data_IF_469293105008
#
_entry.id   IF_469293105008
#
_cell.length_a   1.000
_cell.length_b   1.000
_cell.length_c   1.000
_cell.angle_alpha   90.00
_cell.angle_beta   90.00
_cell.angle_gamma   90.00
#
_symmetry.space_group_name_H-M   'P 1'
#
loop_
_entity.id
_entity.type
_entity.pdbx_description
1 polymer ?
#
# COMPACT_ATOMS: atom_id res chain seq x y z
N UNK A 1 -22.58 25.93 2.80
CA UNK A 1 -21.57 24.71 2.41
C UNK A 1 -20.24 24.94 2.86
N UNK A 2 -18.95 24.68 3.67
CA UNK A 2 -17.87 24.99 3.90
C UNK A 2 -16.76 24.04 2.86
N UNK A 3 -15.84 25.17 2.72
CA UNK A 3 -14.78 24.10 1.55
C UNK A 3 -14.38 22.92 2.07
N UNK A 4 -14.03 22.49 3.38
CA UNK A 4 -13.47 21.80 3.92
C UNK A 4 -14.05 20.41 3.74
N UNK A 5 -15.48 20.65 3.67
CA UNK A 5 -16.11 19.17 2.92
C UNK A 5 -15.92 18.34 2.16
N UNK A 6 -15.01 19.33 1.23
CA UNK A 6 -14.43 17.95 -0.34
C UNK A 6 -12.98 17.25 0.68
N UNK A 7 -12.40 17.86 1.54
CA UNK A 7 -11.25 17.34 2.14
C UNK A 7 -11.75 15.54 2.72
N UNK A 8 -12.77 16.06 3.18
CA UNK A 8 -13.88 15.19 3.89
C UNK A 8 -14.58 14.07 3.00
N UNK A 9 -14.91 14.36 1.92
CA UNK A 9 -15.09 13.62 0.82
C UNK A 9 -14.24 12.94 0.10
N UNK A 10 -12.96 13.22 0.13
CA UNK A 10 -12.30 12.54 -0.39
C UNK A 10 -11.53 10.86 -0.03
N UNK A 11 -11.33 10.12 -1.10
CA UNK A 11 -10.90 8.70 -0.67
C UNK A 11 -9.69 8.61 0.08
N UNK A 12 -9.43 8.00 0.98
CA UNK A 12 -8.26 8.25 1.68
C UNK A 12 -7.28 7.11 1.66
N UNK A 13 -6.36 7.05 0.66
CA UNK A 13 -5.82 6.08 0.55
C UNK A 13 -4.18 5.68 0.93
N UNK A 14 -4.12 4.81 1.31
CA UNK A 14 -3.14 4.51 2.22
C UNK A 14 -1.71 3.57 1.07
N UNK A 15 -0.84 4.06 0.14
CA UNK A 15 -0.22 3.29 -0.48
C UNK A 15 1.17 3.12 0.60
N UNK A 16 1.47 1.63 0.22
CA UNK A 16 2.45 0.88 0.67
C UNK A 16 3.35 -0.05 -0.20
N UNK A 17 4.39 0.31 -0.38
CA UNK A 17 5.58 -0.17 -1.10
C UNK A 17 6.32 -1.59 -0.18
N UNK A 18 5.83 -2.54 -0.51
CA UNK A 18 6.42 -3.82 0.59
C UNK A 18 7.60 -4.80 0.28
N UNK A 19 8.55 -5.26 0.55
CA UNK A 19 8.91 -6.75 0.08
C UNK A 19 8.05 -8.02 1.26
N UNK A 20 8.71 -8.59 1.70
CA UNK A 20 8.89 -9.43 2.45
C UNK A 20 8.75 -9.52 3.40
N UNK A 21 8.82 -7.82 4.30
CA UNK A 21 8.72 -7.69 5.33
C UNK A 21 7.36 -6.93 5.31
N UNK A 22 5.93 -6.76 6.34
CA UNK A 22 4.72 -6.92 5.66
C UNK A 22 4.35 -5.81 7.34
N UNK A 23 5.41 -5.92 8.33
CA UNK A 23 4.72 -5.01 9.31
C UNK A 23 4.55 -3.54 9.11
N UNK A 24 5.50 -2.99 8.02
CA UNK A 24 5.36 -1.39 7.64
C UNK A 24 3.16 -1.20 7.01
N UNK A 25 2.84 -2.06 6.77
CA UNK A 25 1.79 -2.32 6.37
C UNK A 25 0.32 -1.88 7.60
N UNK A 26 0.54 -2.52 8.57
CA UNK A 26 0.04 -1.96 9.93
C UNK A 26 0.33 -0.86 10.94
N UNK A 27 1.97 -1.03 10.58
CA UNK A 27 2.77 0.17 11.55
C UNK A 27 1.62 1.52 10.99
N UNK A 28 2.16 1.67 9.64
CA UNK A 28 1.62 2.64 9.37
C UNK A 28 0.14 3.49 9.18
N UNK A 29 -0.60 2.27 9.42
CA UNK A 29 -2.20 2.10 9.28
C UNK A 29 -2.26 2.70 11.24
N UNK A 30 -1.44 2.37 11.99
CA UNK A 30 -1.76 2.58 13.33
C UNK A 30 -1.27 4.33 13.51
N UNK A 31 -0.43 4.49 12.45
CA UNK A 31 -0.04 5.78 12.71
C UNK A 31 -1.21 6.71 12.25
N UNK A 32 -1.65 6.11 11.18
CA UNK A 32 -2.69 7.55 10.78
C UNK A 32 -3.78 7.10 11.19
N UNK A 33 -4.12 5.82 11.54
CA UNK A 33 -5.85 6.34 12.62
C UNK A 33 -5.61 5.95 13.90
N UNK A 34 -4.86 5.82 14.64
CA UNK A 34 -4.77 5.98 16.10
C UNK A 34 -3.46 6.78 16.41
N UNK A 35 -2.73 7.23 16.14
CA UNK A 35 -1.85 8.77 16.46
C UNK A 35 -2.19 10.25 15.56
N UNK A 36 -2.47 9.85 14.24
CA UNK A 36 -3.04 10.74 13.81
C UNK A 36 -4.86 11.11 13.31
N UNK A 37 -5.64 10.63 13.79
CA UNK A 37 -6.73 10.52 14.09
C UNK A 37 -7.37 10.51 12.14
N UNK A 38 -6.39 9.96 11.38
CA UNK A 38 -7.05 10.12 10.19
C UNK A 38 -7.74 8.77 9.38
N UNK A 39 -8.51 9.01 8.95
CA UNK A 39 -9.54 7.77 7.99
C UNK A 39 -8.51 7.44 7.24
N UNK A 40 -8.69 5.93 7.10
CA UNK A 40 -8.20 4.97 5.56
C UNK A 40 -9.58 4.28 5.15
N UNK A 41 -9.76 4.68 4.34
CA UNK A 41 -10.69 4.27 2.97
C UNK A 41 -10.17 2.72 2.42
N UNK A 42 -8.88 3.08 1.84
CA UNK A 42 -8.41 1.80 0.75
C UNK A 42 -6.47 1.61 1.28
N UNK A 43 -6.63 0.08 1.14
CA UNK A 43 -5.06 0.20 1.46
C UNK A 43 -4.41 -0.48 0.32
N UNK A 44 -3.30 0.43 -0.70
CA UNK A 44 -3.16 -0.38 -2.16
C UNK A 44 -1.70 -0.54 -1.75
N UNK A 45 -0.85 -1.90 -2.10
CA UNK A 45 -0.01 -2.28 -2.00
C UNK A 45 0.84 -2.94 -3.16
N UNK A 46 2.39 -2.04 -3.63
CA UNK A 46 2.78 -2.70 -4.70
C UNK A 46 3.87 -3.59 -4.51
N UNK A 47 3.73 -4.73 -4.51
CA UNK A 47 5.03 -5.95 -4.33
C UNK A 47 4.88 -6.71 -5.26
N UNK A 48 5.93 -8.05 -4.83
CA UNK A 48 5.88 -9.21 -5.78
C UNK A 48 4.99 -10.16 -5.58
N UNK A 49 5.44 -11.07 -6.64
CA UNK A 49 4.75 -12.31 -6.15
C UNK A 49 4.93 -13.15 -4.67
N UNK A 50 6.26 -13.21 -4.05
CA UNK A 50 6.23 -13.38 -3.03
C UNK A 50 6.23 -12.70 -1.56
N UNK A 51 5.42 -11.51 -2.24
CA UNK A 51 5.12 -10.53 -1.18
C UNK A 51 3.66 -10.55 -1.22
N UNK A 52 3.18 -11.17 -2.25
CA UNK A 52 1.81 -10.77 -2.57
C UNK A 52 1.11 -12.38 -1.70
N UNK A 53 2.16 -13.06 -1.47
CA UNK A 53 1.64 -14.48 -0.87
C UNK A 53 1.61 -14.24 0.50
N UNK A 54 2.57 -13.55 0.91
CA UNK A 54 3.02 -13.55 2.60
C UNK A 54 1.88 -12.30 3.35
N UNK A 55 1.00 -11.44 2.06
CA UNK A 55 0.10 -10.83 2.42
C UNK A 55 -1.20 -11.51 2.92
N UNK A 56 -1.56 -12.62 2.07
CA UNK A 56 -2.56 -13.28 1.87
C UNK A 56 -2.83 -14.21 3.15
N UNK A 57 -1.57 -14.53 3.66
CA UNK A 57 -1.31 -16.03 4.67
C UNK A 57 -1.27 -15.05 6.06
N UNK A 58 -0.64 -14.12 5.73
CA UNK A 58 -0.16 -12.87 7.06
C UNK A 58 -1.32 -11.91 7.66
N UNK A 59 -2.11 -11.03 6.68
CA UNK A 59 -2.86 -10.38 6.67
C UNK A 59 -4.16 -10.30 6.34
N UNK A 60 -4.11 -11.30 5.48
CA UNK A 60 -5.79 -11.08 4.64
C UNK A 60 -6.60 -12.22 5.01
N UNK A 61 -6.03 -13.76 5.90
CA UNK A 61 -6.35 -14.65 5.99
C UNK A 61 -7.74 -14.60 7.38
N UNK A 62 -8.70 -14.44 6.56
CA UNK A 62 -10.03 -14.15 7.65
C UNK A 62 -10.56 -15.31 8.61
N UNK A 63 -10.09 -15.22 9.80
CA UNK A 63 -10.58 -13.93 10.41
C UNK A 63 -9.34 -13.67 11.20
N UNK A 64 -8.23 -14.66 10.95
CA UNK A 64 -6.70 -14.86 12.02
C UNK A 64 -6.23 -13.73 11.82
N UNK A 65 -6.29 -13.28 10.13
CA UNK A 65 -4.84 -12.31 9.74
C UNK A 65 -4.80 -11.02 10.46
N UNK A 66 -4.05 -10.52 10.48
CA UNK A 66 -3.35 -9.53 10.90
C UNK A 66 -3.89 -8.10 10.73
N UNK A 67 -4.35 -7.91 9.80
CA UNK A 67 -5.42 -6.77 9.62
C UNK A 67 -6.70 -6.92 10.20
N UNK A 68 -7.36 -7.82 10.10
CA UNK A 68 -8.22 -8.54 10.90
C UNK A 68 -8.41 -8.23 12.28
N UNK A 69 -7.49 -8.61 12.86
CA UNK A 69 -6.80 -8.30 14.01
C UNK A 69 -6.78 -7.37 14.36
N UNK A 70 -5.80 -6.05 13.75
CA UNK A 70 -5.94 -4.85 14.12
C UNK A 70 -7.16 -4.46 13.79
N UNK A 71 -8.11 -4.36 12.99
CA UNK A 71 -8.98 -3.99 13.22
C UNK A 71 -10.31 -4.05 14.18
N UNK A 72 -10.24 -4.93 14.80
CA UNK A 72 -10.66 -5.85 16.00
C UNK A 72 -10.50 -4.95 17.34
N UNK A 73 -8.90 -4.79 17.42
CA UNK A 73 -8.18 -4.17 18.66
C UNK A 73 -8.47 -2.47 18.68
N UNK A 74 -8.85 -1.95 17.79
CA UNK A 74 -8.80 -0.65 17.38
C UNK A 74 -10.29 -0.58 17.00
N UNK A 75 -11.32 -1.36 17.15
CA UNK A 75 -13.29 -1.03 16.76
C UNK A 75 -12.68 -0.43 15.40
N UNK A 76 -12.03 -0.60 14.12
CA UNK A 76 -12.35 -0.32 12.83
C UNK A 76 -12.85 -1.49 12.26
N UNK A 77 -14.18 -1.28 11.52
CA UNK A 77 -14.95 -2.22 10.76
C UNK A 77 -14.18 -2.53 9.54
N UNK A 78 -13.81 -4.00 9.76
CA UNK A 78 -12.89 -4.68 8.52
C UNK A 78 -13.00 -4.16 7.21
N UNK A 79 -14.77 -3.78 7.39
CA UNK A 79 -15.28 -3.37 5.55
C UNK A 79 -15.36 -2.23 5.19
N UNK A 80 -14.62 -1.37 6.49
CA UNK A 80 -14.52 -0.02 5.79
C UNK A 80 -13.33 0.55 5.08
N UNK A 81 -12.46 -0.56 5.12
CA UNK A 81 -11.44 0.11 4.41
C UNK A 81 -11.29 -1.59 3.30
N UNK A 82 -11.15 -0.90 2.28
CA UNK A 82 -10.65 -1.50 0.94
C UNK A 82 -9.13 -2.22 1.09
N UNK A 83 -9.01 -3.19 1.20
CA UNK A 83 -7.71 -4.34 1.30
C UNK A 83 -8.23 -5.60 1.02
N UNK A 84 -7.82 -5.84 -0.10
CA UNK A 84 -7.86 -7.30 -0.81
C UNK A 84 -7.02 -7.45 -1.97
N UNK A 85 -7.16 -8.33 -2.48
CA UNK A 85 -6.27 -9.38 -3.58
C UNK A 85 -6.22 -7.72 -4.73
N UNK A 86 -7.58 -7.39 -5.07
CA UNK A 86 -7.72 -6.08 -5.76
C UNK A 86 -6.91 -4.84 -5.67
N UNK A 87 -6.74 -4.85 -4.71
CA UNK A 87 -5.67 -3.24 -4.08
C UNK A 87 -3.89 -3.86 -4.16
N UNK A 88 -3.71 -5.03 -4.46
CA UNK A 88 -2.34 -5.59 -4.59
C UNK A 88 -1.69 -5.41 -5.99
N UNK A 89 -1.28 -4.73 -6.59
CA UNK A 89 0.01 -4.43 -7.72
C UNK A 89 1.07 -5.35 -7.73
N UNK A 90 1.04 -5.95 -8.44
CA UNK A 90 2.25 -6.89 -8.63
C UNK A 90 3.20 -6.01 -9.76
N UNK A 91 4.60 -5.98 -9.16
CA UNK A 91 5.57 -5.13 -9.99
C UNK A 91 5.86 -6.22 -11.35
N UNK A 92 6.25 -5.95 -12.42
CA UNK A 92 6.56 -7.10 -13.67
C UNK A 92 7.94 -6.64 -13.86
N UNK A 93 8.80 -7.65 -14.65
CA UNK A 93 9.74 -8.16 -15.11
C UNK A 93 9.58 -7.38 -16.60
N UNK A 94 10.61 -6.94 -17.64
CA UNK A 94 10.46 -6.63 -18.83
C UNK A 94 9.74 -6.79 -19.31
N UNK A 95 9.74 -8.45 -19.52
CA UNK A 95 8.81 -9.37 -20.19
C UNK A 95 7.46 -9.21 -20.23
N UNK A 96 6.95 -8.61 -19.28
CA UNK A 96 5.82 -8.38 -18.52
C UNK A 96 5.32 -9.76 -17.49
N UNK A 97 6.22 -10.73 -17.38
CA UNK A 97 6.22 -11.40 -16.42
C UNK A 97 6.44 -10.81 -14.91
N UNK A 98 5.44 -11.60 -13.89
CA UNK A 98 5.14 -11.04 -12.38
C UNK A 98 6.55 -11.12 -11.63
N UNK A 99 7.45 -10.44 -11.25
CA UNK A 99 8.10 -10.68 -10.68
C UNK A 99 7.84 -11.57 -9.09
N UNK A 100 8.76 -12.39 -8.53
CA UNK A 100 8.46 -13.00 -7.46
C UNK A 100 9.57 -12.31 -6.55
N UNK A 101 10.64 -11.83 -7.40
CA UNK A 101 11.14 -10.82 -6.61
C UNK A 101 12.33 -9.81 -6.92
N UNK A 102 12.82 -8.96 -6.66
CA UNK A 102 13.69 -7.91 -7.06
C UNK A 102 15.25 -8.79 -7.00
N UNK A 103 15.53 -9.01 -8.13
CA UNK A 103 16.79 -9.75 -8.41
C UNK A 103 18.30 -9.03 -9.00
N UNK A 104 17.69 -8.47 -9.60
CA UNK A 104 18.83 -7.69 -11.04
C UNK A 104 18.58 -5.97 -10.96
N UNK A 105 19.98 -5.63 -11.60
CA UNK A 105 19.46 -4.22 -11.95
C UNK A 105 18.40 -3.51 -12.65
N UNK A 106 17.98 -4.74 -13.54
CA UNK A 106 16.90 -4.26 -14.38
C UNK A 106 15.66 -4.39 -14.15
N UNK A 107 15.55 -5.49 -12.97
CA UNK A 107 14.25 -5.67 -11.93
C UNK A 107 13.90 -3.97 -11.35
N UNK A 108 15.00 -3.54 -10.13
CA UNK A 108 15.06 -2.37 -9.92
C UNK A 108 14.84 -1.28 -10.64
N UNK A 109 15.11 -1.26 -11.61
CA UNK A 109 14.86 0.45 -13.02
C UNK A 109 13.78 -0.06 -13.47
N UNK A 110 13.25 -1.46 -13.58
CA UNK A 110 11.86 -1.66 -14.12
C UNK A 110 10.67 -1.39 -13.04
N UNK A 111 11.06 -1.93 -11.83
CA UNK A 111 9.95 -1.88 -10.71
C UNK A 111 10.32 -0.07 -10.27
N UNK A 112 11.24 0.91 -10.08
CA UNK A 112 11.18 2.32 -9.82
C UNK A 112 10.46 3.03 -11.39
N UNK A 113 10.01 2.56 -12.12
CA UNK A 113 9.00 3.00 -13.64
C UNK A 113 8.12 2.42 -13.41
N UNK A 114 7.40 1.46 -12.83
CA UNK A 114 5.94 1.06 -12.77
C UNK A 114 5.57 1.40 -11.24
N UNK A 115 6.46 2.05 -10.18
CA UNK A 115 6.25 2.44 -8.88
C UNK A 115 5.59 4.08 -9.44
N UNK A 116 6.57 4.85 -9.65
CA UNK A 116 6.30 6.31 -10.19
C UNK A 116 5.54 6.21 -11.02
N UNK A 117 4.32 5.09 -12.07
CA UNK A 117 3.70 5.81 -12.70
C UNK A 117 2.28 5.44 -11.92
N UNK A 118 2.58 4.79 -11.17
CA UNK A 118 1.27 4.12 -9.92
C UNK A 118 1.39 5.60 -9.33
N UNK A 119 2.38 5.90 -8.96
CA UNK A 119 2.16 7.23 -7.54
C UNK A 119 1.24 8.39 -8.95
N UNK A 120 1.81 8.54 -10.12
CA UNK A 120 1.69 9.74 -10.55
C UNK A 120 0.08 9.35 -11.15
N UNK A 121 -0.54 7.85 -11.08
CA UNK A 121 -1.95 8.19 -11.56
C UNK A 121 -2.90 8.46 -10.42
N UNK A 122 -2.39 7.85 -8.95
CA UNK A 122 -3.06 8.11 -7.89
C UNK A 122 -3.19 9.46 -7.76
N UNK A 123 -2.31 9.67 -7.83
CA UNK A 123 -1.67 11.19 -7.47
C UNK A 123 -2.66 12.59 -7.97
N UNK A 124 -2.76 12.36 -9.50
CA UNK A 124 -3.93 12.89 -10.10
C UNK A 124 -5.20 13.10 -9.85
N UNK A 125 -5.62 11.97 -9.66
CA UNK A 125 -6.98 12.13 -8.73
C UNK A 125 -7.33 12.83 -7.80
N UNK A 126 -8.02 14.38 -8.03
CA UNK A 126 -8.45 15.08 -7.06
C UNK A 126 -9.81 14.58 -6.20
N UNK A 127 -10.03 13.35 -6.71
CA UNK A 127 -11.10 12.94 -5.73
C UNK A 127 -10.22 12.15 -4.54
N UNK A 128 -9.12 11.54 -4.68
CA UNK A 128 -8.15 10.89 -3.77
C UNK A 128 -7.22 12.05 -2.96
N UNK A 129 -6.57 11.57 -1.67
CA UNK A 129 -5.69 12.04 -0.75
C UNK A 129 -5.10 10.64 -0.62
N UNK A 130 -3.83 10.83 -0.92
CA UNK A 130 -3.17 10.02 -0.82
C UNK A 130 -1.66 9.95 0.23
N UNK A 131 -1.36 8.70 1.09
CA UNK A 131 -0.63 8.45 1.93
C UNK A 131 0.14 7.44 1.51
N UNK A 132 1.56 7.69 1.28
CA UNK A 132 2.43 7.00 0.38
C UNK A 132 3.07 6.57 2.11
N UNK A 133 3.49 4.93 1.85
CA UNK A 133 4.75 4.90 2.72
C UNK A 133 5.48 4.49 2.27
N UNK A 134 7.12 4.46 2.72
CA UNK A 134 8.09 3.71 2.02
C UNK A 134 8.63 2.24 2.86
N UNK A 135 7.92 1.19 2.39
CA UNK A 135 8.03 0.51 2.93
C UNK A 135 9.70 -0.59 3.55
N UNK A 136 10.20 -1.31 4.55
CA UNK A 136 11.05 -1.92 4.76
C UNK A 136 11.34 -2.78 3.83
N UNK A 137 12.18 -3.59 3.22
CA UNK A 137 12.55 -5.23 2.72
C UNK A 137 13.44 -4.30 2.07
N UNK A 138 13.00 -4.12 0.50
CA UNK A 138 14.03 -3.38 -0.55
C UNK A 138 14.04 -2.27 -0.11
N UNK A 139 15.50 -1.66 0.36
CA UNK A 139 15.67 -0.24 0.19
C UNK A 139 16.04 0.69 -1.38
N UNK A 140 15.90 -0.10 -2.49
CA UNK A 140 15.97 0.17 -3.78
C UNK A 140 14.63 0.84 -3.73
N UNK A 141 13.22 -0.16 -3.68
CA UNK A 141 12.11 0.40 -3.36
C UNK A 141 11.74 1.36 -2.72
N UNK A 142 12.11 1.69 -1.41
CA UNK A 142 11.82 2.87 -0.65
C UNK A 142 12.13 3.67 -0.86
N UNK A 143 13.04 4.07 -1.84
CA UNK A 143 13.82 5.30 -2.29
C UNK A 143 13.32 5.73 -3.63
N UNK A 144 12.95 4.72 -3.77
CA UNK A 144 12.03 4.85 -5.43
C UNK A 144 10.53 5.68 -4.81
N UNK A 145 10.26 5.22 -3.96
CA UNK A 145 8.57 5.95 -4.07
C UNK A 145 8.74 7.08 -3.09
N UNK A 146 9.85 7.31 -2.80
CA UNK A 146 10.25 8.66 -2.05
C UNK A 146 10.67 9.83 -2.81
N UNK A 147 11.86 9.24 -3.97
CA UNK A 147 11.51 9.96 -5.03
C UNK A 147 10.35 10.60 -5.57
N UNK A 148 9.51 9.43 -5.49
CA UNK A 148 7.89 9.70 -7.12
C UNK A 148 7.12 10.77 -6.04
N UNK A 149 6.96 10.57 -4.22
CA UNK A 149 6.00 11.27 -3.99
C UNK A 149 6.74 13.01 -3.87
#
# INVERSE_FOLDING_TARGET
MTPHTSEHTRRQILLCVAGLTLQIITETLYALTQQRGERVDEIRVITTLGGRDRIRQALLDSPHGKFFAFCRDYHIDPASITFDETTITLLRSPDGRMLPDIRSVEDNTFAANQICEIVRELSLDPQTSLHASAAEGRKTMSIYLTAAV
#
